data_IF_498629906189
#
_entry.id   IF_498629906189
#
_cell.length_a   1.000
_cell.length_b   1.000
_cell.length_c   1.000
_cell.angle_alpha   90.00
_cell.angle_beta   90.00
_cell.angle_gamma   90.00
#
_symmetry.space_group_name_H-M   'P 1'
#
loop_
_entity.id
_entity.type
_entity.pdbx_description
1 polymer ?
#
# COMPACT_ATOMS: atom_id res chain seq x y z
N UNK A 1 -9.14 7.19 20.75
CA UNK A 1 -8.89 6.54 19.25
C UNK A 1 -8.36 5.34 19.67
N UNK A 2 -9.41 3.99 18.80
CA UNK A 2 -8.77 2.84 18.40
C UNK A 2 -7.55 3.19 17.03
N UNK A 3 -6.42 2.59 17.37
CA UNK A 3 -5.38 2.45 16.84
C UNK A 3 -5.65 1.90 15.53
N UNK A 4 -5.96 1.84 14.77
CA UNK A 4 -6.58 0.84 13.58
C UNK A 4 -4.99 0.19 13.40
N UNK A 5 -4.73 -0.82 13.54
CA UNK A 5 -3.48 -1.96 13.20
C UNK A 5 -3.74 -1.54 11.66
N UNK A 6 -2.64 -1.62 10.96
CA UNK A 6 -2.26 -1.96 9.51
C UNK A 6 -1.19 -2.97 9.55
N UNK A 7 -1.41 -4.01 9.16
CA UNK A 7 -0.83 -5.37 8.67
C UNK A 7 0.24 -4.76 7.58
N UNK A 8 1.05 -5.49 7.01
CA UNK A 8 1.96 -4.94 5.62
C UNK A 8 1.64 -3.40 5.28
N UNK A 9 2.03 -2.45 6.53
CA UNK A 9 2.13 -0.73 6.03
C UNK A 9 2.86 -0.66 5.34
N UNK A 10 4.29 -0.83 5.10
CA UNK A 10 5.38 -0.99 4.29
C UNK A 10 4.82 -0.46 3.31
N UNK A 11 3.91 -1.30 2.39
CA UNK A 11 3.65 -1.18 0.79
C UNK A 11 2.87 0.28 0.80
N UNK A 12 1.80 0.47 1.83
CA UNK A 12 1.56 1.68 1.59
C UNK A 12 2.77 2.89 2.21
N UNK A 13 3.45 2.77 3.27
CA UNK A 13 4.29 3.83 3.06
C UNK A 13 5.02 4.03 2.05
N UNK A 14 6.01 3.09 1.04
CA UNK A 14 6.47 3.24 0.00
C UNK A 14 5.75 4.10 -1.21
N UNK A 15 4.28 2.89 -1.34
CA UNK A 15 3.67 3.88 -2.16
C UNK A 15 3.37 5.47 -1.77
N UNK A 16 2.85 5.91 -0.87
CA UNK A 16 2.66 7.13 -0.60
C UNK A 16 4.12 7.84 -0.58
N UNK A 17 5.31 7.84 -0.16
CA UNK A 17 6.46 8.24 -0.10
C UNK A 17 6.89 8.15 -1.82
N UNK A 18 6.70 7.74 -2.65
CA UNK A 18 7.12 7.63 -4.30
C UNK A 18 6.06 8.30 -5.38
N UNK A 19 4.92 8.32 -4.17
CA UNK A 19 3.81 8.54 -5.45
C UNK A 19 3.55 7.73 -6.39
N UNK A 20 3.61 6.38 -6.24
CA UNK A 20 3.17 5.43 -6.74
C UNK A 20 2.91 4.18 -6.15
N UNK A 21 1.68 3.70 -5.98
CA UNK A 21 1.25 2.70 -5.88
C UNK A 21 2.06 1.53 -6.18
N UNK A 22 2.16 0.59 -4.83
CA UNK A 22 3.03 -0.40 -4.73
C UNK A 22 2.55 -1.71 -5.96
N UNK A 23 2.72 -2.19 -6.63
CA UNK A 23 2.44 -3.59 -7.62
C UNK A 23 3.06 -4.46 -6.67
N UNK A 24 1.42 -4.99 -5.95
CA UNK A 24 1.67 -6.19 -5.67
C UNK A 24 1.80 -7.67 -6.15
N UNK A 25 1.34 -7.03 -7.47
CA UNK A 25 1.50 -8.54 -8.39
C UNK A 25 2.61 -8.73 -8.70
N UNK A 26 4.24 -7.84 -8.73
CA UNK A 26 5.28 -7.87 -8.84
C UNK A 26 5.84 -9.36 -7.95
N UNK A 27 5.19 -9.36 -6.74
CA UNK A 27 5.67 -9.93 -5.80
C UNK A 27 5.25 -11.40 -5.62
N UNK A 28 4.28 -11.24 -6.78
CA UNK A 28 3.44 -12.76 -6.93
C UNK A 28 4.32 -14.14 -6.97
N UNK A 29 4.22 -14.88 -6.10
CA UNK A 29 5.14 -16.53 -6.22
C UNK A 29 4.53 -16.72 -7.65
N UNK A 30 5.83 -17.74 -8.33
CA UNK A 30 5.97 -18.34 -9.78
C UNK A 30 6.78 -20.01 -9.47
N UNK A 31 5.83 -20.63 -10.07
CA UNK A 31 6.11 -22.33 -9.65
C UNK A 31 7.44 -22.47 -10.87
N UNK A 32 8.67 -22.61 -10.43
CA UNK A 32 9.66 -23.36 -11.59
C UNK A 32 9.91 -24.76 -11.04
N UNK A 33 10.14 -25.52 -12.03
CA UNK A 33 9.91 -26.65 -11.82
C UNK A 33 11.56 -27.33 -12.71
N UNK A 34 12.01 -28.61 -12.16
CA UNK A 34 13.06 -28.76 -12.72
C UNK A 34 12.65 -29.73 -13.80
N UNK A 35 13.51 -29.07 -14.94
CA UNK A 35 12.82 -30.00 -16.44
C UNK A 35 13.91 -30.84 -16.34
N UNK A 36 15.31 -30.67 -16.41
CA UNK A 36 16.62 -31.85 -16.44
C UNK A 36 16.04 -33.12 -15.99
N UNK A 37 15.99 -34.28 -16.84
CA UNK A 37 15.72 -35.83 -17.09
C UNK A 37 16.29 -36.59 -16.32
N UNK A 38 17.97 -35.94 -16.75
CA UNK A 38 19.26 -36.63 -15.91
C UNK A 38 19.23 -36.60 -14.47
N UNK A 39 17.85 -35.61 -13.54
CA UNK A 39 18.24 -35.46 -12.54
C UNK A 39 17.40 -36.37 -11.22
N UNK A 40 18.28 -37.27 -10.56
CA UNK A 40 17.71 -38.40 -10.03
C UNK A 40 16.80 -38.05 -9.16
N UNK A 41 16.77 -36.74 -8.38
CA UNK A 41 15.71 -35.94 -7.42
C UNK A 41 14.87 -35.71 -7.67
N UNK A 42 14.48 -35.62 -9.09
CA UNK A 42 13.87 -34.70 -10.25
C UNK A 42 12.46 -34.28 -10.05
N UNK A 43 11.47 -35.56 -9.24
CA UNK A 43 10.71 -35.85 -8.73
C UNK A 43 10.18 -35.33 -6.52
N UNK A 44 11.29 -35.58 -6.30
CA UNK A 44 11.42 -35.04 -5.13
C UNK A 44 11.40 -33.44 -4.92
N UNK A 45 12.22 -33.06 -5.79
CA UNK A 45 12.61 -31.49 -5.66
C UNK A 45 11.19 -30.63 -6.15
N UNK A 46 10.37 -31.46 -7.09
CA UNK A 46 9.44 -30.87 -8.00
C UNK A 46 8.21 -31.03 -6.96
N UNK A 47 8.06 -31.88 -6.21
CA UNK A 47 6.77 -32.18 -4.95
C UNK A 47 7.18 -31.21 -4.20
N UNK A 48 8.49 -30.35 -3.34
CA UNK A 48 8.65 -29.78 -2.52
C UNK A 48 8.70 -28.26 -2.95
N UNK A 49 8.71 -28.14 -4.24
CA UNK A 49 8.38 -26.81 -4.90
C UNK A 49 7.07 -26.58 -5.19
N UNK A 50 6.63 -27.43 -5.19
CA UNK A 50 5.18 -27.34 -5.32
C UNK A 50 4.73 -27.31 -4.28
N UNK A 51 4.87 -27.86 -3.12
CA UNK A 51 4.09 -27.84 -1.88
C UNK A 51 4.83 -26.10 -0.94
N UNK A 52 5.89 -25.68 -1.67
CA UNK A 52 6.29 -24.62 -0.90
C UNK A 52 5.69 -23.39 -1.74
N UNK A 53 5.56 -23.40 -3.27
CA UNK A 53 4.44 -22.63 -4.31
C UNK A 53 3.15 -22.19 -3.58
N UNK A 54 2.54 -23.51 -2.87
CA UNK A 54 0.76 -23.24 -2.76
C UNK A 54 0.88 -22.51 -0.98
N UNK A 55 2.29 -22.88 -0.46
CA UNK A 55 2.39 -22.14 0.89
C UNK A 55 2.63 -20.51 0.26
N UNK A 56 3.57 -20.32 -0.22
CA UNK A 56 3.72 -18.68 -0.83
C UNK A 56 2.07 -18.27 -1.46
N UNK A 57 1.80 -19.24 -2.31
CA UNK A 57 0.67 -18.58 -3.28
C UNK A 57 -0.67 -17.68 -1.84
N UNK A 58 -0.62 -18.79 -1.14
CA UNK A 58 -2.09 -18.59 0.16
C UNK A 58 -1.20 -17.54 0.80
N UNK A 59 0.57 -17.09 1.25
CA UNK A 59 0.34 -16.29 2.27
C UNK A 59 0.36 -14.76 1.33
N UNK A 60 0.40 -14.90 -0.14
CA UNK A 60 0.91 -13.58 -0.80
C UNK A 60 -0.61 -13.20 -1.63
N UNK A 61 -1.94 -14.05 -1.96
CA UNK A 61 -3.40 -13.98 -1.22
C UNK A 61 -3.56 -13.07 -0.08
N UNK A 62 -3.50 -13.36 1.25
CA UNK A 62 -3.63 -13.14 1.95
C UNK A 62 -2.91 -11.09 2.54
N UNK A 63 -1.56 -11.34 1.73
CA UNK A 63 -0.69 -9.88 1.87
C UNK A 63 -1.90 -8.95 0.83
N UNK A 64 -2.22 -10.02 -0.65
CA UNK A 64 -3.10 -9.10 -1.03
C UNK A 64 -4.42 -8.48 -0.61
N UNK A 65 -4.84 -9.33 0.02
CA UNK A 65 -6.56 -8.58 0.94
C UNK A 65 -5.82 -7.68 1.53
N UNK A 66 -4.76 -7.99 2.52
CA UNK A 66 -4.38 -7.01 3.52
C UNK A 66 -3.94 -5.31 2.98
N UNK A 67 -3.27 -5.76 1.68
CA UNK A 67 -2.88 -4.15 1.00
C UNK A 67 -4.33 -3.49 0.65
N UNK A 68 -4.77 -4.14 -0.11
CA UNK A 68 -6.64 -3.93 -0.49
C UNK A 68 -7.22 -3.26 0.62
N UNK A 69 -7.42 -3.61 2.07
CA UNK A 69 -8.06 -3.16 3.00
C UNK A 69 -6.91 -2.01 3.09
N UNK A 70 -5.25 -1.24 3.09
CA UNK A 70 -4.98 -0.25 3.69
C UNK A 70 -5.07 0.33 2.65
N UNK A 71 -5.19 0.02 1.27
CA UNK A 71 -5.32 1.22 0.56
C UNK A 71 -7.01 2.22 0.97
N UNK A 72 -7.82 1.56 1.77
CA UNK A 72 -9.09 2.03 1.81
C UNK A 72 -8.94 2.82 3.26
N UNK A 73 -8.14 2.01 3.91
CA UNK A 73 -8.06 2.74 5.57
C UNK A 73 -7.11 3.85 5.05
N UNK A 74 -6.10 3.91 4.00
CA UNK A 74 -5.28 5.09 3.94
C UNK A 74 -6.22 6.36 3.06
N UNK A 75 -6.99 5.90 2.17
CA UNK A 75 -8.11 6.93 1.28
C UNK A 75 -8.63 8.07 1.91
N UNK A 76 -9.30 6.78 3.40
CA UNK A 76 -10.16 7.24 4.66
C UNK A 76 -9.87 8.51 5.51
N UNK A 77 -7.72 8.56 5.84
CA UNK A 77 -7.03 9.04 6.48
C UNK A 77 -6.31 10.53 5.39
N UNK A 78 -6.83 10.22 4.12
CA UNK A 78 -6.65 11.16 3.45
C UNK A 78 -7.85 12.16 3.62
N UNK A 79 -8.49 12.09 2.88
CA UNK A 79 -10.43 12.33 2.98
C UNK A 79 -10.52 12.86 4.55
N UNK A 80 -10.23 12.86 5.52
CA UNK A 80 -10.03 13.37 7.16
C UNK A 80 -9.32 14.36 6.86
N UNK A 81 -8.03 14.45 6.58
CA UNK A 81 -7.24 15.57 6.37
C UNK A 81 -7.74 17.16 5.73
N UNK A 82 -8.47 16.48 4.31
CA UNK A 82 -9.24 17.43 3.68
C UNK A 82 -9.83 18.42 3.99
N UNK A 83 -10.16 19.64 3.43
CA UNK A 83 -10.57 20.69 4.29
C UNK A 83 -12.19 20.17 3.36
N UNK A 84 -13.71 20.21 4.10
CA UNK A 84 -15.14 20.78 3.29
C UNK A 84 -14.21 20.70 1.68
N UNK A 85 -14.13 22.17 1.53
CA UNK A 85 -14.11 22.58 0.11
C UNK A 85 -13.25 21.62 -1.03
N UNK A 86 -11.99 21.48 -0.38
CA UNK A 86 -11.40 19.97 -1.22
C UNK A 86 -12.16 19.03 -1.48
N UNK A 87 -12.89 17.67 -0.58
CA UNK A 87 -13.96 16.98 -0.72
C UNK A 87 -14.90 17.22 -1.48
N UNK A 88 -16.08 18.63 -1.69
CA UNK A 88 -16.51 18.77 -2.55
C UNK A 88 -16.20 18.80 -4.02
N UNK A 89 -14.81 19.26 -4.31
CA UNK A 89 -14.51 19.51 -5.36
C UNK A 89 -13.88 17.95 -6.04
N UNK A 90 -13.25 17.15 -5.25
CA UNK A 90 -13.21 15.87 -5.14
C UNK A 90 -14.15 15.14 -5.81
N UNK A 91 -15.08 15.15 -5.24
CA UNK A 91 -16.81 14.41 -5.10
C UNK A 91 -17.11 15.00 -6.71
N UNK A 92 -17.17 16.36 -7.05
CA UNK A 92 -17.12 16.27 -8.42
C UNK A 92 -16.38 15.63 -9.81
N UNK A 93 -15.91 15.12 -9.37
CA UNK A 93 -15.05 15.06 -10.63
C UNK A 93 -15.13 13.53 -11.19
N UNK A 94 -15.46 13.38 -12.42
CA UNK A 94 -16.23 12.47 -12.90
C UNK A 94 -15.52 10.56 -13.00
N UNK A 95 -14.36 11.15 -12.75
CA UNK A 95 -13.83 9.48 -11.82
C UNK A 95 -13.09 9.46 -10.67
N UNK A 96 -14.11 10.38 -10.11
CA UNK A 96 -14.35 10.37 -8.18
C UNK A 96 -14.26 8.58 -8.05
N UNK A 97 -15.48 8.21 -7.75
CA UNK A 97 -15.83 7.14 -7.29
C UNK A 97 -14.43 5.80 -8.04
N UNK A 98 -14.52 5.66 -9.51
CA UNK A 98 -14.16 4.88 -10.15
C UNK A 98 -12.34 4.71 -9.68
N UNK A 99 -12.18 6.01 -9.87
CA UNK A 99 -10.43 5.80 -9.53
C UNK A 99 -9.96 6.55 -8.59
N UNK A 100 -10.73 7.88 -7.91
CA UNK A 100 -9.80 8.10 -7.00
C UNK A 100 -10.23 7.57 -5.77
N UNK A 101 -11.31 6.55 -5.47
CA UNK A 101 -11.91 6.38 -4.45
C UNK A 101 -10.77 4.83 -4.33
N UNK A 102 -10.31 3.97 -5.49
CA UNK A 102 -9.60 2.88 -5.52
C UNK A 102 -7.99 2.65 -4.94
N UNK A 103 -7.67 4.43 -5.40
CA UNK A 103 -5.98 4.70 -5.65
C UNK A 103 -6.25 5.57 -4.81
N UNK A 104 -5.51 5.59 -3.48
CA UNK A 104 -4.98 6.58 -2.58
C UNK A 104 -3.60 7.30 -3.31
N UNK A 105 -2.73 6.78 -4.22
CA UNK A 105 -1.90 7.62 -4.40
C UNK A 105 -2.24 8.54 -5.69
N UNK A 106 -3.25 8.32 -6.54
CA UNK A 106 -3.80 9.25 -7.54
C UNK A 106 -4.64 10.35 -6.28
N UNK A 107 -5.47 9.62 -5.73
CA UNK A 107 -6.16 10.72 -4.71
C UNK A 107 -4.78 12.15 -4.29
N UNK A 108 -3.88 11.41 -3.83
CA UNK A 108 -2.81 12.37 -3.31
C UNK A 108 -2.45 13.67 -4.39
N UNK A 109 -2.06 12.70 -5.67
CA UNK A 109 -1.45 13.64 -6.55
C UNK A 109 -2.58 14.61 -6.97
N UNK A 110 -4.01 14.15 -6.68
CA UNK A 110 -5.14 15.22 -7.13
C UNK A 110 -4.83 16.46 -5.97
N UNK A 111 -5.07 16.08 -5.32
CA UNK A 111 -5.16 16.99 -4.14
C UNK A 111 -4.01 17.59 -3.90
N UNK A 112 -2.44 17.12 -4.65
CA UNK A 112 -1.31 18.16 -4.45
C UNK A 112 -1.44 18.95 -5.86
N UNK A 113 -2.22 18.72 -7.08
CA UNK A 113 -2.44 19.51 -8.17
C UNK A 113 -3.49 20.81 -7.70
N UNK A 114 -4.24 20.41 -6.72
CA UNK A 114 -5.52 21.59 -6.41
C UNK A 114 -4.76 22.75 -5.38
N UNK A 115 -3.67 22.13 -4.51
CA UNK A 115 -2.97 22.98 -3.50
C UNK A 115 -1.57 23.29 -4.36
N UNK A 116 -1.52 22.93 -5.54
CA UNK A 116 -0.27 23.63 -6.20
C UNK A 116 -0.67 24.79 -7.00
N UNK A 117 -2.12 25.22 -6.95
CA UNK A 117 -2.84 25.85 -8.04
C UNK A 117 -2.47 27.49 -7.50
N UNK A 118 -1.85 27.51 -6.29
CA UNK A 118 -1.67 28.76 -5.94
C UNK A 118 -0.62 28.96 -5.32
N UNK A 119 0.32 30.15 -5.36
CA UNK A 119 1.88 30.04 -4.55
C UNK A 119 1.82 29.68 -3.00
N UNK A 120 0.87 30.40 -2.59
CA UNK A 120 0.77 30.07 -1.42
C UNK A 120 0.46 28.48 -1.08
N UNK A 121 0.18 28.07 -1.45
CA UNK A 121 -0.70 26.50 -0.86
C UNK A 121 0.21 25.72 -1.17
N UNK A 122 1.50 25.55 -1.97
CA UNK A 122 2.60 24.58 -1.81
C UNK A 122 2.79 24.51 -0.55
N UNK A 123 3.30 24.52 0.50
CA UNK A 123 3.48 24.63 1.73
C UNK A 123 2.49 23.81 2.63
N UNK A 124 1.71 23.83 2.22
CA UNK A 124 0.19 23.42 3.30
C UNK A 124 0.19 22.13 2.34
N UNK A 125 0.29 21.71 1.18
CA UNK A 125 0.67 20.85 0.58
C UNK A 125 1.85 20.02 1.34
N UNK A 126 3.19 20.27 1.45
CA UNK A 126 3.97 19.82 1.74
C UNK A 126 3.84 19.14 3.60
N UNK A 127 3.43 20.47 4.11
CA UNK A 127 2.82 20.22 5.30
C UNK A 127 1.59 19.39 5.54
N UNK A 128 0.58 18.94 4.79
CA UNK A 128 0.06 17.90 5.20
C UNK A 128 0.81 16.43 4.73
N UNK A 129 1.36 16.36 3.74
CA UNK A 129 2.50 15.25 3.07
C UNK A 129 3.49 15.10 4.16
N UNK A 130 3.99 15.81 4.70
CA UNK A 130 4.90 15.31 5.62
C UNK A 130 3.87 14.83 7.49
N UNK A 131 2.97 15.45 7.11
CA UNK A 131 1.95 14.93 8.53
C UNK A 131 1.19 13.45 8.01
N UNK A 132 1.09 13.50 7.23
CA UNK A 132 0.98 12.17 6.36
C UNK A 132 1.76 10.80 6.83
N UNK A 133 2.92 11.45 5.91
CA UNK A 133 4.69 10.64 5.98
C UNK A 133 4.96 10.02 7.35
N UNK A 134 4.57 11.01 8.19
CA UNK A 134 5.20 10.77 9.91
C UNK A 134 4.31 10.13 10.18
N UNK A 135 2.72 10.38 9.98
CA UNK A 135 1.44 9.57 10.67
C UNK A 135 1.51 7.66 10.43
N UNK A 136 2.09 7.87 9.24
CA UNK A 136 2.14 5.92 8.57
C UNK A 136 3.36 5.95 9.38
N UNK A 137 4.39 6.20 8.94
CA UNK A 137 5.98 6.08 9.36
C UNK A 137 5.64 5.73 11.13
N UNK A 138 4.95 6.28 12.40
CA UNK A 138 4.83 6.00 13.66
C UNK A 138 3.90 4.81 14.10
N UNK A 139 3.42 3.97 12.64
CA UNK A 139 2.87 2.94 12.97
C UNK A 139 3.66 1.59 13.00
N UNK A 140 4.57 1.94 12.18
CA UNK A 140 6.13 0.77 12.34
C UNK A 140 7.06 0.98 13.73
N UNK A 141 7.43 2.02 14.20
CA UNK A 141 7.92 2.08 15.53
C UNK A 141 7.45 1.75 16.63
N UNK A 142 5.81 1.71 16.58
CA UNK A 142 5.41 0.63 17.98
C UNK A 142 5.56 -0.58 17.38
N UNK A 143 5.89 -1.38 16.69
CA UNK A 143 6.04 -2.71 16.13
C UNK A 143 7.54 -2.97 16.26
N UNK A 144 8.73 -2.24 16.05
CA UNK A 144 9.66 -2.14 16.75
C UNK A 144 10.05 -2.01 18.35
N UNK A 145 9.64 -1.24 19.14
CA UNK A 145 9.37 -1.47 20.21
C UNK A 145 8.99 -2.47 21.28
N UNK A 146 7.82 -3.12 20.36
CA UNK A 146 7.71 -4.44 21.32
C UNK A 146 8.68 -5.46 20.98
N UNK A 147 9.05 -5.60 19.83
CA UNK A 147 10.24 -6.53 19.28
C UNK A 147 11.33 -6.50 19.82
N UNK A 148 11.70 -5.19 20.33
CA UNK A 148 13.08 -5.04 21.68
C UNK A 148 13.18 -5.57 22.90
N UNK A 149 11.59 -5.91 23.30
CA UNK A 149 11.65 -6.19 24.80
C UNK A 149 11.68 -8.08 24.55
N UNK A 150 13.24 -8.59 24.65
CA UNK A 150 13.46 -10.00 24.65
C UNK A 150 14.63 -9.58 25.56
#
# INVERSE_FOLDING_TARGET
MSTMKMDHIDDMIQSVQTLKLFDIESVKPTLVLVTDDNNPDKEIKNEERRTHYLTDQKNWKARKKVFDNNKRNVYGMIMKMCIDHMVDKLEREADFENKLFNDPVELLMRIKNFMTTTVDTEWEYFGLWKTMSNRINYHQKEKENIANCK
#
